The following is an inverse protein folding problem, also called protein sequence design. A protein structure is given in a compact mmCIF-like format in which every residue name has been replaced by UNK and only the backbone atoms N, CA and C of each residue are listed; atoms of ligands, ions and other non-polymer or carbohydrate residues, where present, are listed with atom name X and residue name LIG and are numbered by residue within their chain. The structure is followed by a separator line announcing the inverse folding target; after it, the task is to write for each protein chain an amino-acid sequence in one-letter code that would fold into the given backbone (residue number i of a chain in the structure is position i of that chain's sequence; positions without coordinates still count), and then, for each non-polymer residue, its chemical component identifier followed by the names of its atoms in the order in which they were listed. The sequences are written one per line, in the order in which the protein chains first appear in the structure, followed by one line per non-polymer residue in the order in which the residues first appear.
data_IF_958979572620
#
_entry.id   IF_958979572620
#
_cell.length_a   1.000
_cell.length_b   1.000
_cell.length_c   1.000
_cell.angle_alpha   90.00
_cell.angle_beta   90.00
_cell.angle_gamma   90.00
#
_symmetry.space_group_name_H-M   'P 1'
#
loop_
_entity.id
_entity.type
_entity.pdbx_description
1 polymer ?
#
# COMPACT_ATOMS: atom_id res chain seq x y z
N UNK A 1 29.10 2.71 -34.53
CA UNK A 1 28.77 1.58 -33.19
C UNK A 1 27.94 2.50 -32.56
N UNK A 2 26.87 2.23 -32.26
CA UNK A 2 25.98 2.45 -30.90
C UNK A 2 24.34 1.96 -30.60
N UNK A 3 24.05 1.30 -32.47
CA UNK A 3 22.63 0.76 -32.18
C UNK A 3 22.54 -0.20 -31.01
N UNK A 4 23.19 -1.35 -31.12
CA UNK A 4 23.20 -2.74 -30.59
C UNK A 4 23.43 -2.25 -28.91
N UNK A 5 24.30 -1.23 -28.31
CA UNK A 5 24.37 -1.17 -27.44
C UNK A 5 23.24 -0.32 -26.41
N UNK A 6 22.29 0.42 -27.20
CA UNK A 6 21.73 1.32 -26.58
C UNK A 6 20.02 0.23 -27.10
N UNK A 7 20.06 -0.74 -27.29
CA UNK A 7 19.30 -1.70 -27.89
C UNK A 7 19.21 -2.55 -26.46
N UNK A 8 20.34 -3.15 -26.69
CA UNK A 8 20.79 -3.77 -24.86
C UNK A 8 20.50 -3.64 -23.46
N UNK A 9 20.56 -1.96 -23.40
CA UNK A 9 20.42 -1.07 -22.82
C UNK A 9 19.13 -0.34 -22.14
N UNK A 10 18.22 -0.78 -23.83
CA UNK A 10 16.52 -0.53 -23.47
C UNK A 10 16.08 -1.79 -23.06
N UNK A 11 16.74 -3.20 -23.46
CA UNK A 11 16.29 -4.26 -22.86
C UNK A 11 16.76 -4.33 -21.49
N UNK A 12 17.64 -4.11 -21.30
CA UNK A 12 17.90 -4.17 -19.22
C UNK A 12 17.17 -3.40 -18.87
N UNK A 13 17.02 -1.63 -19.43
CA UNK A 13 16.17 -1.23 -18.70
C UNK A 13 13.93 -1.54 -18.70
N UNK A 14 14.17 -2.73 -19.39
CA UNK A 14 12.72 -3.26 -19.45
C UNK A 14 11.73 -2.88 -20.37
N UNK A 15 12.14 -1.54 -21.39
CA UNK A 15 11.24 -1.21 -22.63
C UNK A 15 10.81 -2.59 -23.49
N UNK A 16 11.40 -3.50 -23.53
CA UNK A 16 10.62 -4.63 -24.16
C UNK A 16 9.68 -5.31 -23.80
N UNK A 17 9.52 -5.14 -22.74
CA UNK A 17 8.39 -6.42 -21.87
C UNK A 17 6.81 -5.44 -22.60
N UNK A 18 6.51 -6.36 -23.37
CA UNK A 18 5.25 -5.81 -23.61
C UNK A 18 4.07 -5.83 -22.70
N UNK A 19 3.59 -4.53 -22.37
CA UNK A 19 3.14 -3.88 -21.16
C UNK A 19 2.35 -4.73 -20.38
N UNK A 20 2.72 -5.85 -19.41
CA UNK A 20 1.39 -6.06 -18.15
C UNK A 20 1.68 -4.71 -17.57
N UNK A 21 0.00 -4.53 -18.34
CA UNK A 21 -0.51 -2.61 -17.76
C UNK A 21 -1.28 -3.31 -16.48
N UNK A 22 -0.43 -3.26 -15.38
CA UNK A 22 -0.82 -3.25 -14.02
C UNK A 22 -1.02 -1.91 -14.06
N UNK A 23 -1.66 -0.95 -13.98
CA UNK A 23 -2.53 0.38 -13.32
C UNK A 23 -1.56 0.52 -12.45
N UNK A 24 -0.61 1.83 -12.91
CA UNK A 24 0.52 2.39 -12.10
C UNK A 24 -0.02 3.20 -11.48
N UNK A 25 0.15 3.19 -9.72
CA UNK A 25 -0.45 4.31 -9.29
C UNK A 25 -0.23 5.78 -9.66
N UNK A 26 -1.69 6.40 -9.32
CA UNK A 26 -1.35 8.19 -10.44
C UNK A 26 -1.02 8.84 -8.79
N UNK A 27 -0.06 9.94 -9.07
CA UNK A 27 0.28 10.84 -7.82
C UNK A 27 -1.15 11.49 -7.70
N UNK A 28 -2.15 11.24 -8.27
CA UNK A 28 -3.44 12.34 -7.74
C UNK A 28 -3.90 10.74 -6.63
N UNK A 29 -3.93 9.98 -7.07
CA UNK A 29 -4.01 8.48 -6.10
C UNK A 29 -3.51 8.16 -5.38
N UNK A 30 -2.31 8.64 -5.55
CA UNK A 30 -0.76 8.38 -4.02
C UNK A 30 -1.44 9.32 -3.14
N UNK A 31 -1.62 11.02 -3.10
CA UNK A 31 -2.30 12.06 -2.81
C UNK A 31 -3.67 11.25 -1.69
N UNK A 32 -4.53 10.97 -2.41
CA UNK A 32 -5.85 10.85 -2.01
C UNK A 32 -5.69 9.71 -0.91
N UNK A 33 -4.22 8.49 -1.43
CA UNK A 33 -4.42 7.25 -0.36
C UNK A 33 -3.42 7.92 0.56
N UNK A 34 -2.71 8.72 0.73
CA UNK A 34 -1.89 8.89 1.99
C UNK A 34 -3.07 10.46 2.75
N UNK A 35 -3.77 10.84 2.06
CA UNK A 35 -4.75 12.31 2.88
C UNK A 35 -5.73 10.91 3.89
N UNK A 36 -6.21 10.24 3.30
CA UNK A 36 -6.90 9.32 3.92
C UNK A 36 -6.52 8.56 4.72
N UNK A 37 -5.33 7.86 4.21
CA UNK A 37 -4.80 6.81 5.13
C UNK A 37 -4.15 7.78 6.63
N UNK A 38 -3.12 9.07 6.71
CA UNK A 38 -3.74 9.75 7.54
C UNK A 38 -5.10 10.40 8.41
N UNK A 39 -5.52 10.51 7.76
CA UNK A 39 -6.98 10.99 8.05
C UNK A 39 -7.55 9.73 8.96
N UNK A 40 -7.15 8.63 8.52
CA UNK A 40 -7.74 7.07 8.87
C UNK A 40 -7.29 7.13 10.79
N UNK A 41 -6.10 7.55 10.77
CA UNK A 41 -4.47 7.31 11.72
C UNK A 41 -5.16 8.11 13.09
N UNK A 42 -5.21 9.88 12.49
CA UNK A 42 -5.61 10.69 13.64
C UNK A 42 -7.41 10.58 13.80
N UNK A 43 -8.15 9.43 13.25
CA UNK A 43 -9.98 9.58 13.45
C UNK A 43 -9.54 8.69 14.33
N UNK A 44 -8.96 7.22 14.99
CA UNK A 44 -8.79 6.42 15.30
C UNK A 44 -8.03 6.40 16.41
N UNK A 45 -6.77 7.20 16.53
CA UNK A 45 -6.43 8.08 17.69
C UNK A 45 -7.53 8.49 18.48
N UNK A 46 -8.44 9.88 17.80
CA UNK A 46 -9.46 10.41 18.66
C UNK A 46 -10.52 9.61 18.91
N UNK A 47 -10.83 8.60 18.71
CA UNK A 47 -11.35 7.73 18.84
C UNK A 47 -11.09 6.67 20.22
N UNK A 48 -9.93 6.30 19.87
CA UNK A 48 -9.36 5.73 21.30
C UNK A 48 -9.19 6.81 22.23
N UNK A 49 -8.35 8.28 22.65
CA UNK A 49 -8.34 9.28 23.13
C UNK A 49 -10.24 9.44 23.86
N UNK A 50 -11.33 9.25 23.03
CA UNK A 50 -12.64 9.99 23.74
C UNK A 50 -13.03 8.74 24.39
N UNK A 51 -12.22 7.42 24.13
CA UNK A 51 -12.97 6.35 24.70
C UNK A 51 -12.43 6.28 26.47
N UNK A 52 -11.24 6.27 26.40
CA UNK A 52 -10.71 6.59 27.61
C UNK A 52 -9.04 6.41 27.42
N UNK A 53 -8.81 6.70 28.29
CA UNK A 53 -6.86 6.85 29.00
C UNK A 53 -6.14 7.85 28.26
N UNK A 54 -4.86 8.21 28.39
CA UNK A 54 -4.03 9.35 27.73
C UNK A 54 -4.15 8.97 26.48
N UNK A 55 -3.97 10.41 25.75
CA UNK A 55 -3.19 10.46 24.21
C UNK A 55 -2.36 9.60 24.06
N UNK A 56 -0.87 9.04 25.16
CA UNK A 56 -0.28 7.79 24.39
C UNK A 56 -0.74 6.87 23.90
N UNK A 57 -1.57 6.20 24.75
CA UNK A 57 -2.34 4.98 24.58
C UNK A 57 -3.20 4.98 23.46
N UNK A 58 -3.70 5.95 23.37
CA UNK A 58 -4.87 5.95 22.41
C UNK A 58 -3.72 6.09 20.51
N UNK A 59 -2.49 6.61 20.71
CA UNK A 59 -1.89 6.52 19.87
C UNK A 59 -1.43 5.22 19.12
N UNK A 60 -1.11 4.53 20.38
CA UNK A 60 -0.55 2.88 20.76
C UNK A 60 -1.50 1.85 19.82
N UNK A 61 -2.49 2.01 20.23
CA UNK A 61 -3.88 1.34 20.30
C UNK A 61 -4.23 1.75 18.56
N UNK A 62 -3.97 3.09 17.94
CA UNK A 62 -4.39 3.67 17.03
C UNK A 62 -2.98 2.96 15.73
N UNK A 63 -1.66 2.95 16.22
CA UNK A 63 -0.95 2.01 15.53
C UNK A 63 -0.94 0.78 14.97
N UNK A 64 -1.43 0.15 16.01
CA UNK A 64 -1.54 -1.23 16.23
C UNK A 64 -3.16 -1.74 15.04
N UNK A 65 -3.82 -0.53 15.37
CA UNK A 65 -5.33 -1.00 14.20
C UNK A 65 -4.94 -0.48 12.87
N UNK A 66 -3.94 0.78 13.02
CA UNK A 66 -3.48 0.38 11.15
C UNK A 66 -2.49 -0.40 10.94
N UNK A 67 -1.66 -1.09 11.55
CA UNK A 67 -0.21 -1.87 11.33
C UNK A 67 -1.41 -3.23 10.93
N UNK A 68 -2.39 -3.47 12.12
CA UNK A 68 -3.35 -4.72 11.18
C UNK A 68 -4.39 -4.32 9.90
N UNK A 69 -4.78 -3.14 9.62
CA UNK A 69 -5.72 -2.60 8.37
C UNK A 69 -4.45 -2.81 7.35
N UNK A 70 -3.06 -2.35 7.33
CA UNK A 70 -2.31 -2.10 6.01
C UNK A 70 -1.56 -3.64 5.93
N UNK A 71 -2.02 -4.69 6.92
CA UNK A 71 -1.26 -6.10 6.60
C UNK A 71 -2.68 -6.77 5.82
N UNK A 72 -3.68 -6.68 5.83
CA UNK A 72 -5.01 -6.97 4.49
C UNK A 72 -5.01 -6.80 3.57
N UNK A 73 -3.63 -5.31 3.14
CA UNK A 73 -3.71 -5.15 1.77
C UNK A 73 -2.70 -5.85 1.03
N UNK A 74 -2.74 -6.47 -0.02
CA UNK A 74 -2.27 -7.02 -1.31
C UNK A 74 -1.11 -6.32 -1.10
N UNK A 75 0.58 -7.49 -1.40
CA UNK A 75 1.38 -6.05 -1.97
C UNK A 75 1.32 -6.41 -3.41
N UNK A 76 0.80 -7.30 -4.36
CA UNK A 76 0.40 -7.53 -5.74
C UNK A 76 -0.22 -6.38 -6.17
N UNK A 77 -1.61 -5.44 -5.09
CA UNK A 77 -2.05 -4.65 -5.55
C UNK A 77 -1.02 -3.15 -5.22
N UNK A 78 -0.80 -2.33 -6.44
CA UNK A 78 -0.38 -1.20 -5.85
C UNK A 78 -0.57 0.28 -5.25
N UNK A 79 -1.95 0.16 -5.09
CA UNK A 79 -2.32 1.31 -3.51
C UNK A 79 -2.16 0.16 -2.57
N UNK A 80 -2.31 -1.29 -2.36
CA UNK A 80 -1.98 -2.34 -1.11
C UNK A 80 -0.61 -1.77 -0.86
N UNK A 81 0.46 -1.99 -1.68
CA UNK A 81 1.93 -1.92 -1.67
C UNK A 81 1.93 -0.69 -1.35
N UNK A 82 1.38 0.52 -1.67
CA UNK A 82 1.94 1.93 -1.50
C UNK A 82 1.32 2.23 0.04
N UNK A 83 0.41 1.87 0.61
CA UNK A 83 -0.39 1.59 1.86
C UNK A 83 0.94 1.15 3.02
N UNK A 84 1.05 0.10 2.51
CA UNK A 84 2.18 -1.16 3.34
C UNK A 84 3.64 0.04 3.39
N UNK A 85 4.37 1.14 2.31
CA UNK A 85 5.11 1.74 2.04
C UNK A 85 4.89 3.03 3.32
N UNK A 86 3.68 3.67 3.30
CA UNK A 86 3.25 4.70 3.84
C UNK A 86 3.20 4.40 5.71
N UNK A 87 2.91 3.11 5.80
CA UNK A 87 3.32 2.36 7.26
C UNK A 87 4.78 2.55 7.74
N UNK A 88 5.60 1.98 6.79
CA UNK A 88 6.45 1.63 7.19
C UNK A 88 6.85 2.54 7.70
N UNK A 89 7.02 3.81 6.48
CA UNK A 89 7.92 4.75 6.57
C UNK A 89 7.30 5.63 7.59
N UNK A 90 6.24 5.88 8.32
CA UNK A 90 5.87 6.12 9.09
C UNK A 90 5.80 5.97 10.84
N UNK A 91 5.35 4.39 10.91
CA UNK A 91 5.52 3.42 12.34
C UNK A 91 6.36 4.14 13.05
N UNK A 92 7.80 3.78 13.03
CA UNK A 92 8.70 4.52 13.24
C UNK A 92 8.35 5.92 13.64
N UNK A 93 8.42 6.88 13.39
CA UNK A 93 8.23 8.66 13.80
C UNK A 93 6.81 8.82 14.54
N UNK A 94 5.63 8.10 14.51
CA UNK A 94 4.25 7.89 15.04
C UNK A 94 5.43 7.34 16.69
N UNK A 95 5.53 5.93 16.51
CA UNK A 95 6.37 5.51 17.94
C UNK A 95 6.84 6.25 18.19
N UNK A 96 7.99 7.48 18.11
CA UNK A 96 8.97 8.40 18.27
C UNK A 96 8.27 9.58 19.32
N UNK A 97 6.58 10.22 18.37
CA UNK A 97 6.11 11.47 18.39
C UNK A 97 5.31 11.15 19.98
N UNK A 98 4.73 9.78 19.79
CA UNK A 98 3.89 9.26 20.89
C UNK A 98 4.99 9.42 22.45
N UNK A 99 6.49 8.75 22.49
CA UNK A 99 6.98 9.27 23.29
C UNK A 99 7.79 10.47 23.84
N UNK A 100 7.68 10.97 22.66
CA UNK A 100 8.33 12.92 23.16
C UNK A 100 7.10 13.83 23.26
N UNK A 101 6.14 13.74 23.26
CA UNK A 101 4.91 15.01 22.92
C UNK A 101 4.57 15.18 24.38
N UNK A 102 5.04 16.38 24.49
CA UNK A 102 4.36 16.73 25.98
C UNK A 102 2.76 16.56 26.51
N UNK A 103 2.14 15.98 25.62
CA UNK A 103 0.57 16.03 25.56
C UNK A 103 0.40 14.51 25.81
N UNK A 104 1.30 13.56 25.96
CA UNK A 104 1.42 12.23 25.87
C UNK A 104 0.31 11.66 26.86
N UNK A 105 0.06 11.98 28.23
CA UNK A 105 -0.08 12.02 29.39
C UNK A 105 -1.56 12.48 29.43
N UNK A 106 -1.99 13.59 28.50
CA UNK A 106 -3.03 14.30 28.82
C UNK A 106 -4.69 13.30 28.26
N UNK A 107 -5.47 13.85 28.97
CA UNK A 107 -6.59 12.71 29.04
C UNK A 107 -7.89 14.24 28.38
N UNK A 108 -8.51 13.08 27.83
CA UNK A 108 -9.72 14.21 27.38
C UNK A 108 -10.86 14.43 28.37
N UNK A 109 -10.78 16.51 28.94
CA UNK A 109 -11.55 16.49 29.83
C UNK A 109 -12.89 17.12 29.55
N UNK A 110 -14.09 16.26 29.21
CA UNK A 110 -15.42 16.81 28.30
C UNK A 110 -16.40 16.12 29.04
N UNK A 111 -17.50 16.49 28.87
CA UNK A 111 -18.85 15.65 29.22
C UNK A 111 -19.21 14.82 28.67
N UNK A 112 -20.23 13.92 28.82
CA UNK A 112 -20.57 12.54 28.14
C UNK A 112 -21.28 13.05 26.96
N UNK A 113 -22.32 14.45 27.42
CA UNK A 113 -22.43 14.44 26.03
C UNK A 113 -21.56 15.13 24.99
N UNK A 114 -20.68 15.83 24.56
CA UNK A 114 -19.60 16.17 23.82
C UNK A 114 -19.08 14.98 23.73
N UNK A 115 -18.61 13.94 24.71
CA UNK A 115 -17.63 12.80 23.45
C UNK A 115 -18.70 12.19 23.01
N UNK A 116 -20.09 11.67 23.03
CA UNK A 116 -20.97 11.26 22.01
C UNK A 116 -21.12 12.24 20.71
N UNK A 117 -21.11 13.22 20.95
CA UNK A 117 -21.23 14.24 19.69
C UNK A 117 -20.01 13.90 18.74
N UNK A 118 -18.70 14.01 19.31
CA UNK A 118 -17.35 14.03 19.06
C UNK A 118 -16.91 12.39 18.51
N UNK A 119 -17.97 11.39 19.11
CA UNK A 119 -17.85 9.52 18.69
C UNK A 119 -18.44 9.76 17.58
N UNK A 120 -19.67 10.57 17.10
CA UNK A 120 -20.35 10.66 16.28
C UNK A 120 -20.00 11.32 14.55
N UNK A 121 -19.26 11.85 15.27
CA UNK A 121 -18.26 13.03 14.00
C UNK A 121 -16.95 12.37 13.71
N UNK A 122 -16.23 11.73 14.18
CA UNK A 122 -15.22 10.80 14.23
C UNK A 122 -15.99 9.29 13.61
N UNK A 123 -16.44 8.61 13.72
CA UNK A 123 -16.97 7.62 13.51
C UNK A 123 -17.53 8.06 11.65
N UNK A 124 -18.20 9.11 11.24
CA UNK A 124 -18.40 9.60 10.26
C UNK A 124 -17.08 9.88 9.25
N UNK A 125 -16.29 10.30 10.12
CA UNK A 125 -14.61 10.46 9.01
C UNK A 125 -13.93 9.21 9.03
N UNK A 126 -13.94 8.32 10.14
CA UNK A 126 -13.54 7.14 9.92
C UNK A 126 -14.01 6.20 8.31
N UNK A 127 -15.46 6.28 8.21
CA UNK A 127 -16.24 5.44 7.30
C UNK A 127 -16.00 6.34 6.24
N UNK A 128 -15.44 7.46 6.06
CA UNK A 128 -15.26 8.26 5.27
C UNK A 128 -13.71 7.86 4.57
N UNK A 129 -13.07 7.78 5.30
CA UNK A 129 -11.48 7.63 4.91
C UNK A 129 -11.62 6.08 4.44
N UNK A 130 -12.00 4.78 5.70
CA UNK A 130 -12.14 3.55 4.74
C UNK A 130 -12.45 3.49 3.12
N UNK A 131 -13.96 3.97 3.10
CA UNK A 131 -14.58 4.26 2.23
C UNK A 131 -13.43 4.78 0.93
N UNK A 132 -12.84 5.83 1.21
CA UNK A 132 -11.66 6.19 -0.28
C UNK A 132 -10.69 5.40 -0.04
N UNK A 133 -9.87 4.29 1.22
CA UNK A 133 -9.03 3.71 1.06
C UNK A 133 -8.91 2.99 0.24
N UNK A 134 -10.66 1.76 0.38
CA UNK A 134 -10.83 0.61 -0.28
C UNK A 134 -11.48 1.11 -1.80
N UNK A 135 -12.35 2.22 -2.13
CA UNK A 135 -12.32 2.36 -3.72
C UNK A 135 -11.27 2.88 -4.52
N UNK A 136 -10.37 3.17 -3.57
CA UNK A 136 -8.99 3.58 -4.75
C UNK A 136 -8.50 1.69 -4.55
N UNK A 137 -8.23 0.90 -3.53
CA UNK A 137 -7.51 -0.18 -3.56
C UNK A 137 -8.35 -1.02 -4.79
N UNK A 138 -9.79 -1.30 -4.63
CA UNK A 138 -10.26 -2.07 -5.85
C UNK A 138 -10.54 -1.62 -7.12
N UNK A 139 -9.99 -0.26 -7.08
CA UNK A 139 -9.69 0.37 -8.83
C UNK A 139 -7.99 0.15 -9.04
N UNK A 140 -7.37 -1.00 -8.28
CA UNK A 140 -6.55 -1.03 -8.15
C UNK A 140 -6.08 -2.96 -8.44
N UNK A 141 -7.04 -3.23 -7.70
CA UNK A 141 -6.97 -4.80 -7.87
C UNK A 141 -6.85 -5.80 -9.58
N UNK A 142 -6.01 -6.11 -9.69
CA UNK A 142 -5.57 -7.12 -10.47
C UNK A 142 -6.75 -8.18 -10.97
N UNK A 143 -7.38 -8.01 -11.70
CA UNK A 143 -8.60 -8.92 -12.38
C UNK A 143 -7.97 -10.60 -12.37
N UNK A 144 -8.28 -11.18 -11.82
CA UNK A 144 -7.47 -12.09 -11.92
C UNK A 144 -7.30 -12.44 -13.72
N UNK A 145 -5.80 -12.74 -14.00
CA UNK A 145 -5.95 -13.00 -15.17
C UNK A 145 -6.04 -14.08 -15.58
N UNK A 146 -6.75 -14.13 -16.67
CA UNK A 146 -6.60 -15.36 -17.29
C UNK A 146 -5.72 -16.61 -16.84
N UNK A 147 -6.15 -18.07 -16.11
CA UNK A 147 -4.99 -18.54 -16.15
C UNK A 147 -4.26 -19.28 -17.05
N UNK A 148 -4.91 -19.38 -18.38
CA UNK A 148 -4.14 -19.86 -19.68
C UNK A 148 -3.41 -19.16 -20.21
N UNK A 149 -3.30 -17.53 -19.82
CA UNK A 149 -2.54 -16.43 -20.88
C UNK A 149 -1.08 -17.04 -19.43
N UNK A 150 -1.10 -17.38 -18.32
CA UNK A 150 0.01 -17.72 -17.25
C UNK A 150 0.81 -19.21 -17.99
N UNK A 151 -0.10 -19.77 -18.43
CA UNK A 151 0.28 -21.22 -18.90
C UNK A 151 0.79 -21.09 -20.07
N UNK A 152 0.17 -20.34 -21.00
CA UNK A 152 0.69 -20.11 -22.48
C UNK A 152 2.18 -19.45 -22.19
N UNK A 153 2.28 -18.37 -21.33
CA UNK A 153 3.76 -17.79 -21.32
C UNK A 153 4.89 -18.72 -20.73
N UNK A 154 4.59 -19.42 -19.75
CA UNK A 154 5.38 -20.34 -19.34
C UNK A 154 5.98 -21.67 -20.35
N UNK A 155 5.17 -21.91 -21.33
CA UNK A 155 5.51 -22.79 -21.89
C UNK A 155 6.09 -21.77 -23.46
N UNK A 156 5.86 -21.06 -24.01
CA UNK A 156 6.88 -19.99 -24.64
C UNK A 156 8.38 -19.57 -23.97
N UNK A 157 8.75 -19.70 -23.03
CA UNK A 157 9.76 -19.43 -22.06
C UNK A 157 10.42 -20.87 -22.45
N UNK A 158 9.52 -22.01 -21.88
CA UNK A 158 10.37 -23.36 -22.02
C UNK A 158 10.57 -23.78 -23.38
N UNK A 159 9.90 -23.50 -24.45
CA UNK A 159 10.48 -23.95 -25.62
C UNK A 159 11.29 -22.99 -26.28
N UNK A 160 11.75 -21.44 -25.64
CA UNK A 160 13.04 -20.79 -26.22
C UNK A 160 14.47 -21.28 -25.67
N UNK A 161 14.11 -21.84 -24.20
CA UNK A 161 15.00 -22.46 -23.98
C UNK A 161 15.59 -23.64 -24.57
N UNK A 162 14.85 -24.53 -24.57
CA UNK A 162 14.82 -25.48 -25.88
C UNK A 162 15.19 -25.26 -27.07
N UNK A 163 15.06 -24.43 -27.84
CA UNK A 163 15.66 -24.11 -28.55
C UNK A 163 17.08 -22.91 -28.80
N UNK A 164 17.24 -22.49 -27.87
CA UNK A 164 18.62 -22.04 -27.36
C UNK A 164 19.65 -23.32 -27.51
N UNK A 165 19.02 -24.11 -26.48
CA UNK A 165 20.13 -25.51 -25.76
C UNK A 165 20.60 -25.84 -27.07
N UNK A 166 19.60 -26.46 -28.38
CA UNK A 166 19.72 -26.92 -29.36
C UNK A 166 20.88 -26.38 -30.43
N UNK A 167 20.48 -24.72 -30.46
CA UNK A 167 21.10 -23.81 -31.47
C UNK A 167 22.86 -24.36 -30.42
N UNK A 168 23.24 -24.28 -29.68
CA UNK A 168 24.46 -24.71 -28.97
C UNK A 168 24.80 -25.44 -28.96
N UNK A 169 23.83 -26.36 -28.96
CA UNK A 169 24.80 -28.03 -28.94
C UNK A 169 25.28 -28.53 -30.25
N UNK A 170 25.02 -27.79 -31.42
CA UNK A 170 24.73 -28.05 -32.64
C UNK A 170 26.28 -27.62 -33.49
N UNK A 171 26.97 -26.57 -32.76
CA UNK A 171 28.21 -26.21 -33.07
C UNK A 171 29.39 -27.49 -32.52
N UNK A 172 29.89 -28.32 -32.35
CA UNK A 172 30.53 -29.19 -31.89
C UNK A 172 30.61 -30.80 -32.93
N UNK A 173 30.57 -30.73 -34.01
CA UNK A 173 30.70 -31.89 -34.84
C UNK A 173 31.76 -31.26 -35.98
#
# INVERSE_FOLDING_TARGET
MNDDFNKYMQIISGANLKKSQEKQLSDADRKKLSDAYFELFYNLTATNWVQGGNLGHAWYVAINQMKSYVATKSAKNPAGLYLRQLFAAHNARWGQLMMTSPHREDTVDASAEKRAEWKQRIAQKINAALKTLNTITAEYELKKQNPQLFNMAAQNIAMQIQLRARQNGGMGA
#
